data_IF_364807112141
#
_entry.id   IF_364807112141
#
_cell.length_a   1.000
_cell.length_b   1.000
_cell.length_c   1.000
_cell.angle_alpha   90.00
_cell.angle_beta   90.00
_cell.angle_gamma   90.00
#
_symmetry.space_group_name_H-M   'P 1'
#
loop_
_entity.id
_entity.type
_entity.pdbx_description
1 polymer ?
#
# COMPACT_ATOMS: atom_id res chain seq x y z
N UNK A 1 13.58 28.79 10.12
CA UNK A 1 12.89 27.63 10.52
C UNK A 1 11.74 27.98 11.47
N UNK A 2 10.42 27.44 11.49
CA UNK A 2 9.73 27.42 12.71
C UNK A 2 9.82 26.31 14.02
N UNK A 3 9.58 26.83 15.20
CA UNK A 3 10.14 25.94 16.31
C UNK A 3 8.83 24.87 16.67
N UNK A 4 8.92 24.04 17.17
CA UNK A 4 8.14 23.04 17.72
C UNK A 4 6.84 24.09 18.50
N UNK A 5 7.42 24.52 19.13
CA UNK A 5 6.34 25.62 19.81
C UNK A 5 5.65 26.22 18.88
N UNK A 6 6.14 27.03 18.27
CA UNK A 6 5.15 27.89 17.42
C UNK A 6 4.66 27.10 16.71
N UNK A 7 5.04 25.94 15.85
CA UNK A 7 4.20 24.79 15.08
C UNK A 7 3.03 24.50 15.35
N UNK A 8 3.22 24.24 16.96
CA UNK A 8 2.02 23.77 17.86
C UNK A 8 0.52 25.07 18.29
N UNK A 9 0.97 25.85 18.72
CA UNK A 9 0.44 27.05 18.92
C UNK A 9 -0.81 27.66 17.43
N UNK A 10 0.35 27.37 16.04
CA UNK A 10 -0.62 27.61 15.15
C UNK A 10 -1.44 27.08 14.54
N UNK A 11 -1.47 25.48 15.45
CA UNK A 11 -2.41 24.19 15.11
C UNK A 11 -3.39 24.14 16.07
N UNK A 12 -3.25 24.71 17.42
CA UNK A 12 -3.94 24.63 18.55
C UNK A 12 -5.46 24.76 18.57
N UNK A 13 -6.21 25.63 17.75
CA UNK A 13 -7.54 26.20 17.64
C UNK A 13 -7.81 25.32 15.83
N UNK A 14 -7.45 25.03 15.24
CA UNK A 14 -6.99 24.24 14.07
C UNK A 14 -8.45 23.29 14.19
N UNK A 15 -9.40 23.60 13.40
CA UNK A 15 -10.83 23.15 13.39
C UNK A 15 -10.96 22.66 11.86
N UNK A 16 -10.87 21.57 11.61
CA UNK A 16 -11.15 21.10 10.44
C UNK A 16 -12.94 21.31 9.29
N UNK A 17 -13.76 21.49 9.98
CA UNK A 17 -15.26 21.89 9.39
C UNK A 17 -15.14 23.19 9.19
N UNK A 18 -14.21 24.20 10.13
CA UNK A 18 -13.72 26.04 9.54
C UNK A 18 -13.10 25.47 9.00
N UNK A 19 -12.14 25.40 8.58
CA UNK A 19 -10.95 25.37 7.32
C UNK A 19 -12.23 24.87 5.79
N UNK A 20 -12.98 24.07 6.14
CA UNK A 20 -13.91 23.75 4.79
C UNK A 20 -14.99 24.58 4.49
N UNK A 21 -15.74 25.68 5.25
CA UNK A 21 -16.36 26.24 5.38
C UNK A 21 -15.39 27.55 4.52
N UNK A 22 -13.93 28.05 4.30
CA UNK A 22 -13.34 28.88 3.60
C UNK A 22 -12.97 28.34 2.67
N UNK A 23 -12.47 27.51 2.47
CA UNK A 23 -12.00 26.72 1.54
C UNK A 23 -12.56 25.23 0.65
N UNK A 24 -12.79 25.34 -0.05
CA UNK A 24 -14.05 24.04 -1.33
C UNK A 24 -13.52 23.23 -1.36
N UNK A 25 -13.84 22.01 -0.66
CA UNK A 25 -13.50 20.53 -0.39
C UNK A 25 -12.69 20.72 -2.04
N UNK A 26 -11.68 20.77 -2.24
CA UNK A 26 -10.72 20.53 -3.33
C UNK A 26 -11.09 19.09 -4.11
N UNK A 27 -11.90 19.21 -5.56
CA UNK A 27 -12.21 18.30 -6.43
C UNK A 27 -11.15 17.31 -6.44
N UNK A 28 -11.55 15.97 -5.72
CA UNK A 28 -11.28 14.70 -5.73
C UNK A 28 -12.81 14.23 -5.29
N UNK A 29 -13.74 13.58 -6.66
CA UNK A 29 -14.69 13.51 -6.66
C UNK A 29 -14.60 11.62 -5.87
N UNK A 30 -13.89 11.41 -5.55
CA UNK A 30 -14.15 10.40 -4.71
C UNK A 30 -14.35 10.50 -3.03
N UNK A 31 -16.01 10.97 -3.10
CA UNK A 31 -16.33 11.22 -1.43
C UNK A 31 -15.66 11.05 -0.42
N UNK A 32 -15.16 12.29 -0.42
CA UNK A 32 -14.76 12.00 1.38
C UNK A 32 -16.24 11.81 2.54
N UNK A 33 -16.00 9.94 2.87
CA UNK A 33 -16.92 9.93 3.23
C UNK A 33 -17.11 10.64 4.85
N UNK A 34 -17.96 11.18 5.45
CA UNK A 34 -17.67 12.13 6.83
C UNK A 34 -16.69 10.96 7.64
N UNK A 35 -15.48 11.68 8.37
CA UNK A 35 -14.54 11.03 9.29
C UNK A 35 -14.73 10.43 10.47
N UNK A 36 -16.18 10.39 11.06
CA UNK A 36 -16.88 9.23 11.92
C UNK A 36 -17.30 7.91 11.32
N UNK A 37 -17.47 7.41 10.18
CA UNK A 37 -17.43 6.24 9.88
C UNK A 37 -16.74 5.28 8.95
N UNK A 38 -15.24 6.18 8.41
CA UNK A 38 -14.32 5.67 7.54
C UNK A 38 -13.92 4.38 8.49
N UNK A 39 -13.55 3.42 7.97
CA UNK A 39 -12.40 2.55 8.35
C UNK A 39 -11.06 2.78 8.45
N UNK A 40 -10.47 2.73 9.10
CA UNK A 40 -9.22 3.04 9.90
C UNK A 40 -8.50 2.21 8.34
N UNK A 41 -7.26 2.61 7.68
CA UNK A 41 -6.36 2.09 6.46
C UNK A 41 -5.22 1.31 7.30
N UNK A 42 -5.88 0.37 7.55
CA UNK A 42 -4.87 -0.50 8.49
C UNK A 42 -5.77 -1.86 7.75
N UNK A 43 -4.47 -2.91 8.01
CA UNK A 43 -4.67 -4.62 7.50
C UNK A 43 -6.21 -5.26 8.30
N UNK A 44 -7.00 -5.74 7.88
CA UNK A 44 -7.51 -6.48 8.59
C UNK A 44 -7.21 -7.34 9.10
N UNK A 45 -7.89 -8.23 10.29
CA UNK A 45 -7.04 -9.12 11.50
C UNK A 45 -6.57 -10.75 10.99
N UNK A 46 -7.39 -10.66 9.93
CA UNK A 46 -7.26 -12.07 9.29
C UNK A 46 -5.95 -12.14 7.73
N UNK A 47 -5.61 -10.41 7.77
CA UNK A 47 -4.85 -10.53 6.11
C UNK A 47 -4.10 -11.42 5.68
N UNK A 48 -3.15 -12.04 7.02
CA UNK A 48 -2.13 -13.43 6.89
C UNK A 48 -2.68 -14.15 6.14
N UNK A 49 -3.92 -14.66 6.48
CA UNK A 49 -4.91 -15.92 6.03
C UNK A 49 -5.02 -15.55 4.20
N UNK A 50 -5.52 -14.58 4.21
CA UNK A 50 -6.01 -13.09 2.77
C UNK A 50 -5.09 -13.50 2.03
N UNK A 51 -3.51 -13.20 2.16
CA UNK A 51 -2.19 -13.00 1.54
C UNK A 51 -2.11 -14.41 1.08
N UNK A 52 -2.37 -15.46 2.00
CA UNK A 52 -1.25 -16.15 1.64
C UNK A 52 -2.22 -17.35 0.24
N UNK A 53 -3.78 -17.00 0.79
CA UNK A 53 -4.95 -17.56 0.06
C UNK A 53 -4.72 -16.93 -1.58
N UNK A 54 -4.46 -15.55 -1.36
CA UNK A 54 -4.14 -14.90 -2.77
C UNK A 54 -2.72 -15.50 -3.84
N UNK A 55 -2.03 -15.32 -3.01
CA UNK A 55 -0.64 -16.06 -3.89
C UNK A 55 -0.37 -17.29 -4.26
N UNK A 56 -1.29 -18.29 -3.18
CA UNK A 56 -1.39 -19.82 -3.39
C UNK A 56 -2.43 -19.74 -5.20
N UNK A 57 -3.60 -19.40 -4.88
CA UNK A 57 -4.54 -19.05 -6.14
C UNK A 57 -3.97 -17.99 -7.58
N UNK A 58 -3.05 -17.83 -7.20
CA UNK A 58 -2.05 -17.14 -8.35
C UNK A 58 -0.75 -18.36 -8.63
N UNK A 59 -0.47 -19.38 -8.49
CA UNK A 59 0.29 -20.80 -8.50
C UNK A 59 2.00 -19.67 -8.40
N UNK A 60 2.10 -18.71 -7.08
CA UNK A 60 2.49 -18.29 -7.57
C UNK A 60 3.93 -17.43 -8.31
N UNK A 61 2.55 -16.73 -9.56
CA UNK A 61 2.91 -16.14 -10.48
C UNK A 61 2.90 -14.89 -10.32
N UNK A 62 4.05 -13.76 -10.66
CA UNK A 62 3.37 -12.33 -10.86
C UNK A 62 2.69 -11.98 -11.88
N UNK A 63 1.04 -11.45 -11.67
CA UNK A 63 0.22 -10.53 -12.84
C UNK A 63 1.03 -10.00 -13.65
N UNK A 64 1.53 -8.96 -13.02
CA UNK A 64 2.36 -8.14 -14.13
C UNK A 64 3.56 -8.84 -14.94
N UNK A 65 4.41 -9.23 -14.48
CA UNK A 65 5.73 -9.49 -15.52
C UNK A 65 5.72 -11.32 -15.62
N UNK A 66 4.86 -12.02 -15.27
CA UNK A 66 4.68 -13.41 -15.21
C UNK A 66 5.86 -14.09 -14.43
N UNK A 67 6.93 -13.39 -13.85
CA UNK A 67 7.89 -14.62 -13.19
C UNK A 67 7.24 -15.82 -12.33
N UNK A 68 7.69 -16.75 -12.28
CA UNK A 68 7.34 -17.49 -11.24
C UNK A 68 8.03 -17.90 -9.77
N UNK A 69 7.33 -18.04 -9.27
CA UNK A 69 8.00 -17.76 -7.65
C UNK A 69 7.40 -18.72 -7.00
N UNK A 70 7.01 -20.33 -7.32
CA UNK A 70 7.13 -21.17 -6.92
C UNK A 70 7.59 -22.27 -6.16
N UNK A 71 9.13 -21.68 -6.42
CA UNK A 71 9.70 -22.39 -5.24
C UNK A 71 9.92 -21.83 -3.96
N UNK A 72 9.40 -22.68 -3.03
CA UNK A 72 9.63 -22.41 -1.13
C UNK A 72 10.22 -21.20 -0.86
N UNK A 73 11.89 -21.53 -1.31
CA UNK A 73 12.63 -20.05 -1.31
C UNK A 73 12.41 -19.07 -1.78
N UNK A 74 11.44 -18.85 -2.78
CA UNK A 74 11.14 -17.68 -3.23
C UNK A 74 9.78 -17.11 -2.92
N UNK A 75 9.33 -17.78 -2.26
CA UNK A 75 7.58 -17.55 -1.61
C UNK A 75 8.03 -15.91 -0.75
N UNK A 76 9.27 -15.66 -0.73
CA UNK A 76 8.81 -14.15 0.01
C UNK A 76 9.61 -13.63 -0.79
N UNK A 77 9.54 -13.57 -1.93
CA UNK A 77 9.48 -12.27 -3.51
C UNK A 77 8.19 -11.93 -3.81
N UNK A 78 7.05 -12.61 -3.29
CA UNK A 78 5.58 -12.58 -4.10
C UNK A 78 5.25 -11.72 -3.14
N UNK A 79 4.29 -10.82 -3.52
CA UNK A 79 3.61 -9.77 -2.20
C UNK A 79 2.39 -9.90 -3.12
N UNK A 80 0.90 -9.38 -1.82
CA UNK A 80 0.05 -8.63 -2.56
C UNK A 80 -0.17 -7.36 -2.50
N UNK A 81 -0.72 -6.34 -3.35
CA UNK A 81 -1.01 -5.01 -3.48
C UNK A 81 -2.30 -4.73 -3.39
N UNK A 82 -3.01 -3.87 -2.80
CA UNK A 82 -4.11 -3.17 -3.09
C UNK A 82 -3.85 -2.26 -3.80
N UNK A 83 -4.44 -2.40 -5.04
CA UNK A 83 -4.84 -1.81 -5.85
C UNK A 83 -5.13 0.10 -5.53
N UNK A 84 -6.32 0.47 -4.77
CA UNK A 84 -6.66 1.16 -4.46
C UNK A 84 -6.21 1.59 -3.05
N UNK A 85 -5.02 1.41 -2.43
CA UNK A 85 -4.38 1.36 -1.42
C UNK A 85 -5.03 1.63 0.09
N UNK A 86 -6.35 1.10 -0.10
CA UNK A 86 -7.25 0.84 0.96
C UNK A 86 -6.88 -0.43 1.72
N UNK A 87 -5.86 -0.69 2.48
CA UNK A 87 -5.68 -1.81 3.56
C UNK A 87 -7.10 -2.88 3.76
N UNK A 88 -7.43 -2.37 4.04
CA UNK A 88 -9.02 -2.81 4.51
C UNK A 88 -9.82 -3.49 3.16
N UNK A 89 -9.80 -2.51 2.41
CA UNK A 89 -10.60 -3.06 1.31
C UNK A 89 -9.97 -4.75 0.36
N UNK A 90 -10.36 -5.99 1.27
CA UNK A 90 -9.86 -6.79 0.88
C UNK A 90 -10.71 -7.56 -1.07
N UNK A 91 -11.56 -7.12 -1.83
CA UNK A 91 -11.87 -7.44 -2.49
C UNK A 91 -11.23 -7.97 -3.65
N UNK A 92 -11.16 -9.12 -4.19
CA UNK A 92 -10.34 -9.90 -5.16
C UNK A 92 -9.53 -9.28 -6.38
N UNK A 93 -10.86 -8.25 -6.65
CA UNK A 93 -10.81 -7.36 -7.55
C UNK A 93 -9.46 -6.46 -7.40
N UNK A 94 -9.71 -5.89 -6.09
CA UNK A 94 -8.67 -5.23 -5.40
C UNK A 94 -7.21 -5.31 -5.12
N UNK A 95 -7.18 -6.90 -5.22
CA UNK A 95 -5.57 -7.43 -4.73
C UNK A 95 -4.94 -8.17 -6.11
N UNK A 96 -3.66 -7.47 -6.33
CA UNK A 96 -2.86 -7.82 -6.80
C UNK A 96 -1.82 -8.70 -6.42
N UNK A 97 -1.72 -9.23 -7.19
CA UNK A 97 -0.10 -10.61 -6.90
C UNK A 97 1.08 -10.13 -7.43
N UNK A 98 2.11 -9.43 -7.02
CA UNK A 98 3.11 -8.95 -7.52
C UNK A 98 4.25 -9.45 -7.09
N UNK A 99 5.22 -9.69 -7.81
CA UNK A 99 6.87 -10.12 -7.49
C UNK A 99 7.20 -8.24 -6.76
N UNK A 100 8.31 -8.59 -5.63
CA UNK A 100 8.52 -7.10 -4.68
C UNK A 100 9.48 -6.49 -5.74
N UNK A 101 9.88 -6.55 -6.95
CA UNK A 101 10.35 -5.54 -8.47
C UNK A 101 8.90 -4.89 -9.00
N UNK A 102 7.85 -5.24 -9.04
CA UNK A 102 6.64 -5.02 -9.59
C UNK A 102 6.10 -3.90 -8.79
N UNK A 103 5.93 -4.56 -7.18
CA UNK A 103 5.82 -3.86 -6.06
C UNK A 103 6.06 -3.00 -5.62
N UNK A 104 7.53 -2.53 -5.85
CA UNK A 104 8.28 -1.71 -5.64
C UNK A 104 8.19 -0.39 -7.22
N UNK A 105 7.59 -0.64 -7.71
CA UNK A 105 7.25 0.29 -9.17
C UNK A 105 6.05 0.82 -8.83
N UNK A 106 4.99 0.18 -7.97
CA UNK A 106 3.83 0.84 -7.85
C UNK A 106 3.66 2.27 -6.88
N UNK A 107 2.75 3.03 -7.33
CA UNK A 107 2.57 4.47 -6.58
C UNK A 107 3.18 4.13 -5.02
N UNK A 108 4.11 4.98 -4.40
CA UNK A 108 4.04 4.88 -3.03
C UNK A 108 5.35 3.51 -2.57
N UNK A 109 5.20 2.81 -2.92
CA UNK A 109 5.82 1.70 -2.88
C UNK A 109 7.37 1.50 -3.38
N UNK A 110 7.97 2.65 -3.50
CA UNK A 110 9.29 3.09 -3.85
C UNK A 110 10.43 2.56 -3.05
N UNK A 111 9.81 2.51 -1.34
CA UNK A 111 10.39 2.70 -0.28
C UNK A 111 11.06 0.92 -0.30
N UNK A 112 10.23 0.02 -0.73
CA UNK A 112 10.35 -1.38 -0.72
C UNK A 112 12.20 -1.20 -1.58
N UNK A 113 12.13 -0.68 -2.24
CA UNK A 113 13.81 -1.06 -3.22
C UNK A 113 15.15 -1.36 -1.93
N UNK A 114 14.76 -0.04 -1.11
CA UNK A 114 16.05 -0.08 0.37
C UNK A 114 16.07 -1.56 1.01
N UNK A 115 14.79 -2.36 0.74
CA UNK A 115 14.97 -3.45 1.80
C UNK A 115 15.61 -4.46 1.40
N UNK A 116 17.00 -5.70 2.21
CA UNK A 116 17.45 -6.59 1.79
C UNK A 116 16.48 -7.13 1.09
N UNK A 117 15.47 -8.14 1.31
CA UNK A 117 14.95 -8.67 0.31
C UNK A 117 14.65 -8.59 -1.06
N UNK A 118 14.28 -7.05 -1.35
CA UNK A 118 14.21 -6.62 -2.51
C UNK A 118 15.73 -6.63 -3.39
N UNK A 119 17.24 -6.48 -2.40
CA UNK A 119 18.26 -6.56 -3.01
C UNK A 119 18.48 -7.52 -3.37
N UNK A 120 17.74 -9.01 -2.22
CA UNK A 120 18.32 -10.43 -2.99
C UNK A 120 17.33 -10.96 -4.29
N UNK A 121 15.98 -10.47 -4.01
CA UNK A 121 15.61 -10.55 -5.68
C UNK A 121 16.01 -10.29 -6.58
N UNK A 122 16.74 -8.79 -7.11
CA UNK A 122 17.56 -8.42 -8.36
C UNK A 122 18.65 -9.47 -8.25
N UNK A 123 19.12 -9.80 -6.60
CA UNK A 123 20.57 -10.56 -7.37
C UNK A 123 20.41 -12.30 -7.90
N UNK A 124 19.13 -12.23 -7.52
CA UNK A 124 18.58 -13.84 -7.92
C UNK A 124 18.10 -13.85 -9.60
N UNK A 125 17.38 -12.63 -9.97
CA UNK A 125 16.03 -12.56 -10.93
C UNK A 125 16.69 -11.47 -11.92
N UNK A 126 17.61 -10.44 -11.76
CA UNK A 126 17.52 -9.27 -12.53
C UNK A 126 19.64 -9.61 -12.86
N UNK A 127 20.13 -10.50 -12.89
CA UNK A 127 21.26 -10.53 -13.08
C UNK A 127 21.17 -10.73 -14.65
N UNK A 128 21.89 -9.80 -15.08
CA UNK A 128 22.30 -9.61 -16.70
C UNK A 128 23.34 -10.51 -17.33
#
# INVERSE_FOLDING_TARGET
MWSESKKGKAVEHFNIADFFKVYPKSFHINKHQDNIRTPLNIYSKDWRGISSSVREKSGWICEECHINLSAVEHHCFLHVHHKNGQKYNNDRENLEVLCIRCHANEPNHQHLKSNKIYQDFMRIFDTR
#
